data_IF_094898045214
#
_entry.id   IF_094898045214
#
_cell.length_a   1.000
_cell.length_b   1.000
_cell.length_c   1.000
_cell.angle_alpha   90.00
_cell.angle_beta   90.00
_cell.angle_gamma   90.00
#
_symmetry.space_group_name_H-M   'P 1'
#
loop_
_entity.id
_entity.type
_entity.pdbx_description
1 polymer ?
#
# COMPACT_ATOMS: atom_id res chain seq x y z
N UNK A 1 -32.81 7.35 -45.89
CA UNK A 1 -32.70 5.91 -45.95
C UNK A 1 -31.21 5.82 -46.17
N UNK A 2 -30.00 4.76 -45.15
CA UNK A 2 -28.87 4.77 -44.86
C UNK A 2 -28.11 6.03 -44.41
N UNK A 3 -27.82 5.90 -42.92
CA UNK A 3 -26.88 5.69 -42.43
C UNK A 3 -25.44 5.07 -43.11
N UNK A 4 -24.39 6.26 -42.84
CA UNK A 4 -23.15 5.72 -43.33
C UNK A 4 -22.32 4.96 -42.12
N UNK A 5 -22.33 4.09 -41.99
CA UNK A 5 -21.08 3.00 -40.77
C UNK A 5 -19.98 4.35 -40.65
N UNK A 6 -20.02 4.25 -39.05
CA UNK A 6 -18.28 4.68 -38.75
C UNK A 6 -18.24 3.40 -38.22
N UNK A 7 -16.95 2.99 -38.55
CA UNK A 7 -16.25 2.39 -38.80
C UNK A 7 -15.41 1.68 -37.06
N UNK A 8 -15.96 0.77 -36.36
CA UNK A 8 -15.00 0.29 -35.08
C UNK A 8 -13.50 0.64 -35.56
N UNK A 9 -12.91 1.15 -34.63
CA UNK A 9 -11.56 1.17 -34.86
C UNK A 9 -11.38 0.64 -33.11
N UNK A 10 -10.40 -0.54 -33.63
CA UNK A 10 -9.93 -1.78 -33.04
C UNK A 10 -10.02 -1.38 -30.84
N UNK A 11 -10.19 -1.78 -30.50
CA UNK A 11 -10.17 -1.90 -28.70
C UNK A 11 -9.08 -2.33 -28.71
N UNK A 12 -8.01 -1.77 -28.64
CA UNK A 12 -6.63 -2.54 -28.23
C UNK A 12 -7.11 -3.40 -26.80
N UNK A 13 -6.27 -5.11 -26.89
CA UNK A 13 -6.79 -5.56 -25.68
C UNK A 13 -6.41 -5.41 -24.48
N UNK A 14 -7.14 -4.71 -24.09
CA UNK A 14 -7.04 -4.70 -22.28
C UNK A 14 -6.86 -5.78 -21.82
N UNK A 15 -6.47 -6.23 -20.68
CA UNK A 15 -5.75 -7.83 -20.06
C UNK A 15 -6.84 -8.08 -19.65
N UNK A 16 -7.78 -8.65 -20.23
CA UNK A 16 -9.27 -8.81 -18.94
C UNK A 16 -8.99 -9.58 -17.94
N UNK A 17 -9.55 -8.70 -16.26
CA UNK A 17 -9.31 -9.30 -15.37
C UNK A 17 -9.63 -10.43 -14.90
N UNK A 18 -8.60 -11.45 -14.46
CA UNK A 18 -9.22 -12.42 -14.21
C UNK A 18 -9.50 -13.29 -12.80
N UNK A 19 -9.65 -11.77 -12.00
CA UNK A 19 -9.97 -12.44 -10.53
C UNK A 19 -10.67 -10.64 -9.33
N UNK A 20 -11.72 -10.68 -9.06
CA UNK A 20 -12.77 -9.83 -8.39
C UNK A 20 -12.83 -10.27 -7.22
N UNK A 21 -12.43 -9.56 -6.23
CA UNK A 21 -13.08 -10.07 -4.76
C UNK A 21 -13.49 -8.34 -4.54
N UNK A 22 -14.77 -8.70 -3.76
CA UNK A 22 -15.96 -7.85 -2.90
C UNK A 22 -16.17 -8.17 -1.68
N UNK A 23 -16.52 -7.30 -0.61
CA UNK A 23 -17.30 -7.28 0.50
C UNK A 23 -18.75 -6.97 0.36
N UNK A 24 -19.67 -8.07 0.33
CA UNK A 24 -21.03 -8.03 0.23
C UNK A 24 -22.02 -8.00 1.61
N UNK A 25 -22.60 -7.50 2.05
CA UNK A 25 -24.15 -7.84 2.94
C UNK A 25 -24.32 -8.71 2.79
N UNK A 26 -25.05 -9.25 4.04
CA UNK A 26 -25.38 -10.31 4.17
C UNK A 26 -27.05 -11.08 2.96
N UNK A 27 -27.62 -9.72 3.11
CA UNK A 27 -28.42 -9.47 1.65
C UNK A 27 -28.09 -9.74 1.06
N UNK A 28 -27.19 -9.00 0.14
CA UNK A 28 -26.64 -9.39 -1.18
C UNK A 28 -25.72 -10.95 -1.45
N UNK A 29 -24.77 -11.21 -0.74
CA UNK A 29 -25.05 -12.53 -0.53
C UNK A 29 -26.29 -13.69 -1.03
N UNK A 30 -27.09 -13.38 0.02
CA UNK A 30 -27.90 -14.52 -0.50
C UNK A 30 -28.78 -13.92 -1.92
N UNK A 31 -28.84 -12.86 -2.30
CA UNK A 31 -29.25 -12.16 -3.71
C UNK A 31 -28.55 -12.74 -4.93
N UNK A 32 -27.29 -12.81 -4.60
CA UNK A 32 -26.30 -13.33 -5.34
C UNK A 32 -26.56 -15.30 -5.70
N UNK A 33 -27.00 -15.70 -4.41
CA UNK A 33 -26.95 -17.09 -4.33
C UNK A 33 -28.17 -17.32 -5.53
N UNK A 34 -29.44 -16.49 -5.35
CA UNK A 34 -30.56 -16.42 -5.64
C UNK A 34 -30.22 -16.31 -7.70
N UNK A 35 -29.99 -15.09 -7.79
CA UNK A 35 -29.43 -14.79 -9.25
C UNK A 35 -28.86 -15.82 -9.75
N UNK A 36 -27.87 -16.43 -9.19
CA UNK A 36 -26.97 -17.68 -9.69
C UNK A 36 -27.72 -18.98 -9.92
N UNK A 37 -28.80 -19.26 -8.96
CA UNK A 37 -29.46 -20.38 -9.10
C UNK A 37 -30.51 -20.00 -10.10
N UNK A 38 -31.41 -19.03 -10.34
CA UNK A 38 -32.18 -18.48 -11.41
C UNK A 38 -31.36 -18.98 -13.06
N UNK A 39 -30.54 -18.34 -13.38
CA UNK A 39 -29.61 -18.62 -13.60
C UNK A 39 -28.91 -19.73 -14.36
N UNK A 40 -29.12 -21.12 -13.64
CA UNK A 40 -28.94 -22.36 -13.95
C UNK A 40 -27.56 -22.84 -13.85
N UNK A 41 -26.86 -22.17 -13.20
CA UNK A 41 -25.15 -22.46 -12.88
C UNK A 41 -25.27 -23.84 -12.23
N UNK A 42 -24.32 -24.21 -12.23
CA UNK A 42 -23.61 -25.25 -11.17
C UNK A 42 -22.87 -25.11 -9.83
N UNK A 43 -23.55 -25.56 -9.33
CA UNK A 43 -22.95 -25.26 -7.62
C UNK A 43 -21.69 -26.43 -7.64
N UNK A 44 -21.09 -25.67 -6.17
CA UNK A 44 -20.08 -27.05 -5.96
C UNK A 44 -20.30 -26.92 -4.29
N UNK A 45 -19.23 -27.34 -3.24
CA UNK A 45 -18.90 -27.66 -2.23
C UNK A 45 -17.27 -26.93 -2.06
N UNK A 46 -17.41 -26.04 -1.20
CA UNK A 46 -16.53 -24.47 -0.87
C UNK A 46 -16.04 -25.05 0.68
N UNK A 47 -15.40 -25.18 1.57
CA UNK A 47 -15.37 -25.04 3.10
C UNK A 47 -15.80 -23.50 3.37
N UNK A 48 -16.65 -23.51 4.11
CA UNK A 48 -17.19 -22.18 4.72
C UNK A 48 -17.53 -21.25 3.57
N UNK A 49 -17.88 -21.60 2.69
CA UNK A 49 -18.52 -20.83 1.70
C UNK A 49 -20.57 -21.11 2.04
N UNK A 50 -21.28 -20.02 1.61
CA UNK A 50 -22.32 -19.91 1.66
C UNK A 50 -22.67 -20.50 0.16
N UNK A 51 -22.33 -19.87 -0.74
CA UNK A 51 -22.39 -20.12 -2.03
C UNK A 51 -21.13 -20.22 -2.48
N UNK A 52 -21.23 -21.22 -3.61
CA UNK A 52 -20.06 -21.35 -4.72
C UNK A 52 -20.79 -22.06 -5.96
N UNK A 53 -20.51 -21.24 -7.03
CA UNK A 53 -20.81 -21.73 -8.34
C UNK A 53 -19.89 -21.97 -9.41
N UNK A 54 -20.15 -22.39 -10.05
CA UNK A 54 -18.99 -22.59 -11.47
C UNK A 54 -20.43 -22.22 -12.83
N UNK A 55 -19.71 -21.23 -13.83
CA UNK A 55 -20.25 -20.57 -15.00
C UNK A 55 -19.26 -20.58 -15.94
N UNK A 56 -19.31 -20.04 -17.42
CA UNK A 56 -18.66 -20.09 -18.04
C UNK A 56 -17.50 -19.27 -18.46
N UNK A 57 -16.66 -20.29 -18.44
CA UNK A 57 -15.32 -19.67 -17.89
C UNK A 57 -14.92 -18.55 -16.83
N UNK A 58 -15.55 -18.82 -15.40
CA UNK A 58 -15.77 -18.04 -14.44
C UNK A 58 -15.90 -18.77 -13.39
N UNK A 59 -15.89 -18.78 -12.21
CA UNK A 59 -15.79 -19.54 -11.12
C UNK A 59 -16.44 -18.37 -9.66
N UNK A 60 -17.63 -18.44 -8.86
CA UNK A 60 -17.70 -17.63 -7.91
C UNK A 60 -18.17 -18.35 -6.93
N UNK A 61 -17.02 -17.84 -5.70
CA UNK A 61 -17.42 -17.86 -3.80
C UNK A 61 -17.91 -17.10 -3.37
N UNK A 62 -18.99 -16.97 -2.61
CA UNK A 62 -19.45 -16.22 -1.24
C UNK A 62 -19.10 -16.80 -0.09
N UNK A 63 -18.39 -16.25 0.89
CA UNK A 63 -18.14 -16.96 2.23
C UNK A 63 -19.26 -16.66 3.10
N UNK A 64 -19.55 -17.04 4.30
CA UNK A 64 -20.29 -16.55 5.49
C UNK A 64 -20.02 -15.11 6.14
N UNK A 65 -18.60 -15.20 6.04
CA UNK A 65 -17.72 -14.25 6.29
C UNK A 65 -18.12 -12.96 5.09
N UNK A 66 -18.98 -12.85 4.05
CA UNK A 66 -19.48 -11.27 3.27
C UNK A 66 -18.44 -11.61 2.28
N UNK A 67 -17.23 -12.00 2.07
CA UNK A 67 -15.84 -12.03 1.20
C UNK A 67 -16.56 -12.69 -0.36
N UNK A 68 -16.36 -12.07 -0.85
CA UNK A 68 -16.63 -12.99 -2.53
C UNK A 68 -15.81 -12.60 -3.27
N UNK A 69 -15.49 -13.87 -4.06
CA UNK A 69 -14.29 -14.25 -4.58
C UNK A 69 -14.74 -14.58 -6.18
N UNK A 70 -14.67 -13.93 -7.10
CA UNK A 70 -14.72 -14.39 -8.44
C UNK A 70 -13.34 -14.17 -9.36
N UNK A 71 -13.22 -15.51 -9.92
CA UNK A 71 -12.05 -15.92 -10.83
C UNK A 71 -12.24 -17.23 -12.20
N UNK A 72 -11.58 -16.55 -13.20
CA UNK A 72 -11.60 -16.75 -14.65
C UNK A 72 -11.67 -15.97 -15.70
N UNK A 73 -11.61 -16.22 -16.77
CA UNK A 73 -11.59 -15.51 -18.01
C UNK A 73 -12.86 -14.62 -18.22
N UNK A 74 -13.85 -15.09 -17.77
CA UNK A 74 -14.91 -14.95 -17.81
C UNK A 74 -15.77 -13.61 -16.46
N UNK A 75 -14.55 -13.10 -15.86
CA UNK A 75 -14.99 -12.31 -14.36
C UNK A 75 -15.44 -10.71 -14.75
N UNK A 76 -14.67 -10.35 -15.59
CA UNK A 76 -15.16 -9.24 -15.98
C UNK A 76 -16.59 -8.70 -16.45
N UNK A 77 -17.09 -9.80 -17.56
CA UNK A 77 -18.45 -10.21 -18.30
C UNK A 77 -19.25 -10.32 -16.86
N UNK A 78 -18.92 -11.72 -15.71
CA UNK A 78 -19.62 -11.68 -15.10
C UNK A 78 -20.00 -10.67 -13.82
N UNK A 79 -18.99 -10.05 -13.63
CA UNK A 79 -19.04 -8.35 -12.77
C UNK A 79 -19.88 -7.80 -13.18
N UNK A 80 -19.56 -7.26 -14.72
CA UNK A 80 -20.43 -6.15 -15.39
C UNK A 80 -21.94 -6.01 -15.50
N UNK A 81 -21.95 -7.12 -16.24
CA UNK A 81 -23.76 -8.01 -16.30
C UNK A 81 -24.21 -8.62 -15.42
N UNK A 82 -23.60 -9.31 -14.05
CA UNK A 82 -24.77 -9.76 -13.59
C UNK A 82 -24.50 -9.28 -11.74
N UNK A 83 -23.07 -9.54 -11.51
CA UNK A 83 -22.94 -9.16 -9.92
C UNK A 83 -23.34 -7.46 -9.77
N UNK A 84 -23.20 -6.57 -10.17
CA UNK A 84 -23.48 -5.11 -10.34
C UNK A 84 -24.82 -4.90 -10.75
N UNK A 85 -25.43 -4.94 -12.01
CA UNK A 85 -26.70 -4.63 -11.77
C UNK A 85 -27.55 -5.76 -11.23
N UNK A 86 -27.48 -6.73 -10.72
CA UNK A 86 -28.43 -7.98 -10.57
C UNK A 86 -28.11 -7.82 -8.77
N UNK A 87 -26.99 -7.67 -8.13
CA UNK A 87 -26.91 -7.77 -7.02
C UNK A 87 -26.45 -6.40 -6.55
N UNK A 88 -25.47 -5.69 -6.13
CA UNK A 88 -24.90 -5.02 -5.65
C UNK A 88 -25.91 -3.93 -5.59
N UNK A 89 -26.15 -3.55 -6.97
CA UNK A 89 -26.86 -2.23 -7.46
C UNK A 89 -25.71 -0.93 -7.61
N UNK A 90 -24.69 -1.59 -7.48
CA UNK A 90 -23.72 -0.54 -7.51
C UNK A 90 -22.81 -0.67 -9.03
N UNK A 91 -22.01 0.18 -9.31
CA UNK A 91 -21.31 -0.31 -10.81
C UNK A 91 -19.82 -0.09 -10.07
N UNK A 92 -19.11 -1.07 -9.62
CA UNK A 92 -17.90 -0.96 -9.11
C UNK A 92 -16.33 -0.91 -9.96
N UNK A 93 -16.48 -1.93 -10.74
CA UNK A 93 -15.54 -2.19 -11.67
C UNK A 93 -15.46 -1.52 -13.39
N UNK A 94 -14.63 -0.92 -13.67
CA UNK A 94 -14.24 0.32 -14.86
C UNK A 94 -15.12 1.71 -14.47
N UNK A 95 -15.22 1.44 -13.12
CA UNK A 95 -16.22 2.94 -12.75
C UNK A 95 -15.69 3.79 -11.82
N UNK A 96 -14.19 3.50 -11.60
CA UNK A 96 -13.57 3.72 -10.49
C UNK A 96 -13.25 5.56 -10.85
N UNK A 97 -13.55 5.53 -11.85
CA UNK A 97 -13.25 7.42 -12.28
C UNK A 97 -14.62 7.95 -12.10
N UNK A 98 -16.22 7.59 -11.70
CA UNK A 98 -17.29 7.83 -11.61
C UNK A 98 -16.98 7.45 -9.83
N UNK A 99 -16.86 6.36 -9.07
CA UNK A 99 -16.89 6.27 -7.94
C UNK A 99 -15.82 7.39 -6.79
N UNK A 100 -14.66 7.35 -7.34
CA UNK A 100 -13.47 8.20 -6.92
C UNK A 100 -13.01 9.08 -7.87
N UNK A 101 -14.06 10.10 -7.93
CA UNK A 101 -13.65 11.22 -9.29
C UNK A 101 -12.38 11.66 -8.48
N UNK A 102 -11.89 12.00 -7.04
CA UNK A 102 -10.86 12.62 -6.88
C UNK A 102 -9.50 11.85 -7.21
N UNK A 103 -9.91 10.43 -7.50
CA UNK A 103 -8.52 9.56 -8.04
C UNK A 103 -7.60 10.01 -9.12
N UNK A 104 -8.58 10.85 -9.77
CA UNK A 104 -8.06 11.27 -11.13
C UNK A 104 -7.70 13.01 -10.94
N UNK A 105 -8.15 13.79 -9.92
CA UNK A 105 -7.63 15.35 -9.76
C UNK A 105 -6.05 15.06 -9.50
N UNK A 106 -5.33 16.19 -10.13
CA UNK A 106 -3.97 16.14 -9.68
C UNK A 106 -3.97 16.18 -8.27
N UNK A 107 -3.47 15.36 -7.47
CA UNK A 107 -3.04 15.38 -6.14
C UNK A 107 -1.98 14.53 -5.66
N UNK A 108 -1.15 14.53 -4.96
CA UNK A 108 -0.18 13.89 -4.01
C UNK A 108 -0.60 12.46 -3.05
N UNK A 109 0.13 11.87 -2.99
CA UNK A 109 0.06 10.47 -2.22
C UNK A 109 1.30 10.06 -1.45
N UNK A 110 1.17 9.89 0.07
CA UNK A 110 2.24 10.03 0.61
C UNK A 110 2.29 8.42 1.37
N UNK A 111 3.49 7.46 1.64
CA UNK A 111 3.59 6.22 2.42
C UNK A 111 4.74 6.19 2.90
N UNK A 112 5.19 5.34 3.99
CA UNK A 112 6.39 5.24 4.74
C UNK A 112 6.61 3.27 4.23
N UNK A 113 7.74 3.09 4.04
CA UNK A 113 8.41 1.87 4.61
C UNK A 113 9.92 1.79 5.03
N UNK A 114 9.51 -0.17 5.85
CA UNK A 114 10.65 -0.33 6.56
C UNK A 114 10.53 0.45 8.30
N UNK A 115 9.25 0.71 8.64
CA UNK A 115 9.04 1.33 9.97
C UNK A 115 9.00 0.24 10.84
N UNK A 116 8.25 -1.43 10.43
CA UNK A 116 8.47 -2.36 11.56
C UNK A 116 9.56 -3.11 11.50
N UNK A 117 10.65 -2.83 10.41
CA UNK A 117 11.18 -3.72 10.05
C UNK A 117 12.69 -3.44 11.01
N UNK A 118 13.65 -4.45 11.81
CA UNK A 118 14.53 -4.34 13.05
C UNK A 118 16.09 -3.18 11.61
N UNK A 119 16.00 -3.54 11.18
CA UNK A 119 17.39 -3.45 9.87
C UNK A 119 17.24 -2.08 9.31
N UNK A 120 18.10 -1.60 8.77
CA UNK A 120 17.55 -0.38 7.42
C UNK A 120 16.77 0.68 8.33
N UNK A 121 16.86 2.02 7.42
CA UNK A 121 16.58 2.81 7.59
C UNK A 121 14.59 3.44 7.42
N UNK A 122 13.83 3.89 8.13
CA UNK A 122 12.82 4.26 7.41
C UNK A 122 13.04 5.03 6.10
N UNK A 123 11.82 4.99 5.27
CA UNK A 123 11.73 5.53 3.75
C UNK A 123 10.29 6.38 3.97
N UNK A 124 9.98 7.68 3.43
CA UNK A 124 8.75 7.92 3.18
C UNK A 124 9.14 8.23 1.63
N UNK A 125 7.54 8.27 1.15
CA UNK A 125 7.85 8.43 -0.16
C UNK A 125 6.68 9.57 -0.62
N UNK A 126 6.44 10.54 -1.51
CA UNK A 126 5.47 11.15 -1.91
C UNK A 126 5.66 11.39 -3.30
N UNK A 127 4.51 11.14 -4.23
CA UNK A 127 4.29 10.74 -5.39
C UNK A 127 3.31 11.97 -5.83
N UNK A 128 3.11 13.13 -6.83
CA UNK A 128 2.13 13.45 -7.28
C UNK A 128 1.91 12.88 -8.78
N UNK A 129 0.46 13.13 -9.16
CA UNK A 129 -0.02 12.44 -10.29
C UNK A 129 -1.56 13.19 -10.75
N UNK A 130 -1.71 13.26 -11.73
CA UNK A 130 -2.88 13.43 -12.10
C UNK A 130 -3.79 12.03 -12.88
N UNK A 131 -4.88 12.61 -13.27
CA UNK A 131 -5.75 11.39 -13.68
C UNK A 131 -5.47 10.70 -14.84
N UNK A 132 -4.66 11.09 -16.21
CA UNK A 132 -4.10 10.34 -16.81
C UNK A 132 -2.73 9.41 -16.88
N UNK A 133 -1.76 9.87 -15.77
CA UNK A 133 -1.20 8.85 -14.83
C UNK A 133 -1.88 7.60 -14.32
N UNK A 134 -2.98 8.06 -13.13
CA UNK A 134 -3.57 6.86 -12.75
C UNK A 134 -4.38 5.85 -13.84
N UNK A 135 -5.09 6.64 -14.44
CA UNK A 135 -5.75 5.59 -15.44
C UNK A 135 -4.33 4.49 -16.30
N UNK A 136 -3.36 4.84 -16.81
CA UNK A 136 -2.09 4.20 -16.87
C UNK A 136 -1.74 3.25 -16.04
N UNK A 137 -1.47 3.76 -14.71
CA UNK A 137 -1.16 2.81 -13.72
C UNK A 137 -2.10 1.97 -13.54
N UNK A 138 -3.63 2.29 -13.52
CA UNK A 138 -4.59 0.67 -13.15
C UNK A 138 -4.57 0.02 -14.77
N UNK A 139 -4.59 0.43 -15.65
CA UNK A 139 -3.91 -0.34 -16.91
C UNK A 139 -3.12 -1.25 -16.99
N UNK A 140 -2.03 -1.08 -15.87
CA UNK A 140 -0.53 -1.45 -15.79
C UNK A 140 -1.04 -2.65 -14.64
N UNK A 141 -2.26 -2.82 -13.96
CA UNK A 141 -2.42 -3.59 -12.80
C UNK A 141 -1.57 -3.08 -11.52
N UNK A 142 -0.78 -1.91 -11.62
CA UNK A 142 -0.17 -1.18 -10.32
C UNK A 142 -1.13 -0.80 -9.22
N UNK A 143 -0.93 -1.29 -7.59
CA UNK A 143 -1.85 -1.69 -6.78
C UNK A 143 -0.50 -1.73 -5.90
N UNK A 144 -0.90 -1.27 -4.34
CA UNK A 144 -0.18 -1.82 -3.17
C UNK A 144 -0.90 -2.84 -2.50
N UNK A 145 -0.28 -4.19 -2.51
CA UNK A 145 -0.95 -5.13 -1.67
C UNK A 145 0.02 -5.96 -0.97
N UNK A 146 -0.24 -6.43 0.03
CA UNK A 146 0.67 -7.22 1.27
C UNK A 146 1.09 -8.55 0.60
N UNK A 147 0.92 -9.31 -0.55
CA UNK A 147 1.22 -10.07 -0.89
C UNK A 147 2.47 -10.13 -2.05
N UNK A 148 2.49 -8.92 -3.00
CA UNK A 148 3.41 -8.92 -3.95
C UNK A 148 4.95 -8.61 -3.59
N UNK A 149 5.21 -9.42 -4.12
CA UNK A 149 7.03 -10.06 -4.29
C UNK A 149 7.79 -8.47 -4.43
N UNK A 150 8.90 -9.24 -3.94
CA UNK A 150 10.43 -7.63 -4.04
C UNK A 150 10.20 -7.42 -5.52
N UNK A 151 10.13 -8.24 -6.09
CA UNK A 151 10.87 -8.29 -7.92
C UNK A 151 9.48 -7.76 -8.43
N UNK A 152 8.30 -7.87 -8.06
CA UNK A 152 7.30 -7.19 -8.63
C UNK A 152 7.51 -5.97 -8.09
N UNK A 153 7.27 -5.39 -7.09
CA UNK A 153 7.38 -3.89 -6.50
C UNK A 153 8.59 -3.33 -7.03
N UNK A 154 9.61 -3.87 -7.38
CA UNK A 154 11.15 -3.19 -8.27
C UNK A 154 10.20 -2.95 -9.83
N UNK A 155 9.74 -3.95 -10.17
CA UNK A 155 8.72 -3.39 -11.68
C UNK A 155 7.63 -2.61 -11.76
N UNK A 156 7.04 -2.27 -11.10
CA UNK A 156 6.21 -1.62 -10.57
C UNK A 156 6.75 -0.13 -10.66
N UNK A 157 7.68 -0.15 -9.67
CA UNK A 157 8.20 1.06 -8.79
C UNK A 157 9.21 1.94 -10.76
N UNK A 158 9.73 1.13 -11.11
CA UNK A 158 9.97 1.41 -12.29
C UNK A 158 9.30 1.81 -13.07
N UNK A 159 7.82 1.12 -13.27
CA UNK A 159 6.65 1.69 -14.17
C UNK A 159 6.22 2.96 -13.89
N UNK A 160 5.82 3.36 -12.50
CA UNK A 160 5.49 4.76 -12.24
C UNK A 160 6.52 5.42 -12.31
N UNK A 161 8.54 5.55 -12.23
CA UNK A 161 9.18 6.42 -12.05
C UNK A 161 9.27 6.68 -13.77
N UNK A 162 8.87 6.01 -14.67
CA UNK A 162 8.54 6.06 -16.43
C UNK A 162 7.58 6.87 -16.97
N UNK A 163 6.76 7.00 -15.37
CA UNK A 163 5.32 7.72 -16.51
C UNK A 163 5.68 9.30 -16.16
N UNK A 164 5.58 9.78 -17.44
CA UNK A 164 5.96 10.96 -18.00
C UNK A 164 5.32 12.17 -17.07
N UNK A 165 5.59 12.94 -16.21
CA UNK A 165 4.98 14.16 -15.71
C UNK A 165 4.87 13.91 -13.99
N UNK A 166 5.26 12.41 -13.95
CA UNK A 166 5.09 11.83 -12.26
C UNK A 166 5.98 12.88 -11.74
N UNK A 167 5.38 13.22 -10.34
CA UNK A 167 6.59 13.68 -9.14
C UNK A 167 6.79 12.71 -8.39
N UNK A 168 8.10 12.29 -8.19
CA UNK A 168 8.59 11.47 -6.50
C UNK A 168 9.98 11.63 -6.25
N UNK A 169 9.51 11.81 -4.58
CA UNK A 169 10.25 12.41 -3.59
C UNK A 169 10.18 11.22 -2.78
N UNK A 170 11.28 11.08 -2.21
CA UNK A 170 11.56 10.03 -0.95
C UNK A 170 12.68 10.97 0.24
N UNK A 171 12.25 10.98 1.30
CA UNK A 171 13.32 11.24 2.40
C UNK A 171 13.56 9.94 3.27
N UNK A 172 14.64 9.52 3.13
CA UNK A 172 14.91 9.01 4.93
C UNK A 172 16.76 9.10 4.85
N UNK A 173 16.99 8.95 5.69
CA UNK A 173 18.41 9.13 6.35
C UNK A 173 19.16 7.83 6.46
N UNK A 174 20.40 7.93 6.62
CA UNK A 174 21.58 6.50 7.22
C UNK A 174 21.08 5.61 8.66
N UNK A 175 21.69 4.88 8.69
CA UNK A 175 20.86 4.42 10.16
C UNK A 175 21.93 5.07 11.38
N UNK A 176 22.96 5.51 11.37
CA UNK A 176 23.33 6.27 12.08
C UNK A 176 22.72 7.36 12.56
N UNK A 177 22.17 8.06 11.55
CA UNK A 177 21.78 9.46 11.09
C UNK A 177 19.81 9.10 11.86
N UNK A 178 19.74 7.86 11.75
CA UNK A 178 18.11 7.40 11.85
C UNK A 178 18.06 7.47 13.81
N UNK A 179 19.31 6.95 14.62
CA UNK A 179 19.26 6.61 15.42
C UNK A 179 19.73 8.26 16.29
N UNK A 180 20.03 8.57 16.09
CA UNK A 180 20.44 9.91 16.12
C UNK A 180 18.98 10.77 16.16
N UNK A 181 18.28 11.16 15.33
CA UNK A 181 17.61 11.63 14.85
C UNK A 181 15.82 11.26 16.03
N UNK A 182 16.27 9.83 15.92
CA UNK A 182 15.06 9.34 16.52
C UNK A 182 15.19 9.60 18.45
N UNK A 183 16.53 10.23 18.83
CA UNK A 183 16.57 10.36 20.35
C UNK A 183 15.91 12.00 19.97
N UNK A 184 16.67 12.71 19.05
CA UNK A 184 15.95 14.33 19.01
C UNK A 184 14.54 14.80 18.83
N UNK A 185 13.84 13.65 18.25
CA UNK A 185 12.45 13.57 18.23
C UNK A 185 11.63 13.24 19.17
N UNK A 186 12.56 13.15 20.71
CA UNK A 186 12.19 13.01 21.63
C UNK A 186 11.52 11.22 21.76
N UNK A 187 12.20 10.34 21.40
CA UNK A 187 11.64 8.93 21.67
C UNK A 187 10.57 8.37 21.12
N UNK A 188 10.25 9.15 19.92
CA UNK A 188 9.54 9.16 19.29
C UNK A 188 9.28 8.56 17.67
N UNK A 189 8.98 7.80 17.34
CA UNK A 189 8.50 7.34 16.21
C UNK A 189 7.69 7.96 14.99
N UNK A 190 6.55 8.35 15.46
CA UNK A 190 5.71 9.01 14.94
C UNK A 190 6.30 10.43 14.35
N UNK A 191 6.92 11.15 15.06
CA UNK A 191 7.41 12.43 15.18
C UNK A 191 8.67 12.80 14.16
N UNK A 192 9.36 11.64 14.00
CA UNK A 192 10.31 11.53 13.43
C UNK A 192 9.79 11.27 12.14
N UNK A 193 8.30 9.84 12.05
CA UNK A 193 8.13 9.96 10.06
C UNK A 193 7.87 10.99 9.64
N UNK A 194 7.06 11.78 10.67
CA UNK A 194 5.75 12.78 10.08
C UNK A 194 7.32 14.00 10.07
N UNK A 195 8.21 14.02 10.23
CA UNK A 195 9.08 14.93 9.65
C UNK A 195 9.89 14.70 8.20
N UNK A 196 9.90 13.19 8.21
CA UNK A 196 10.05 12.31 7.16
C UNK A 196 9.18 12.61 5.74
N UNK A 197 7.77 12.63 6.31
CA UNK A 197 6.26 12.80 5.46
C UNK A 197 7.12 14.34 4.62
N UNK A 198 6.92 14.95 5.86
CA UNK A 198 7.00 16.68 5.79
C UNK A 198 7.88 16.95 4.66
N UNK A 199 8.78 16.54 4.72
CA UNK A 199 10.74 16.88 3.90
C UNK A 199 10.13 16.28 2.27
N UNK A 200 9.54 15.07 2.40
CA UNK A 200 9.47 14.30 0.98
C UNK A 200 8.47 14.65 0.24
N UNK A 201 6.88 15.13 0.88
CA UNK A 201 6.14 16.36 0.73
C UNK A 201 6.48 17.60 0.21
N UNK A 202 7.35 18.34 0.72
CA UNK A 202 7.79 19.80 0.36
C UNK A 202 8.75 19.71 -0.43
N UNK A 203 9.71 18.32 -1.13
CA UNK A 203 10.38 18.55 -2.01
C UNK A 203 9.59 17.98 -3.08
N UNK A 204 8.50 17.68 -3.22
CA UNK A 204 7.66 17.50 -3.92
C UNK A 204 6.57 18.64 -4.63
N UNK A 205 6.61 19.43 -3.71
CA UNK A 205 5.51 20.47 -4.08
C UNK A 205 6.14 21.54 -4.85
N UNK A 206 7.29 21.53 -4.31
CA UNK A 206 8.58 22.40 -5.50
C UNK A 206 8.46 22.52 -6.73
N UNK A 207 8.05 21.07 -7.10
CA UNK A 207 8.14 20.69 -8.38
C UNK A 207 7.04 20.49 -9.13
N UNK A 208 5.59 20.45 -8.26
CA UNK A 208 4.36 20.49 -8.55
C UNK A 208 3.66 20.13 -7.71
N UNK A 209 2.51 21.82 -7.60
CA UNK A 209 1.80 22.05 -6.47
C UNK A 209 -0.01 21.74 -7.05
N UNK A 210 -0.50 20.40 -6.81
CA UNK A 210 -1.42 20.58 -6.51
C UNK A 210 -2.70 20.94 -5.49
N UNK A 211 -3.75 21.10 -5.49
CA UNK A 211 -4.87 21.43 -4.44
C UNK A 211 -4.57 20.84 -3.02
N UNK A 212 -4.73 19.20 -3.01
CA UNK A 212 -4.23 18.36 -1.97
C UNK A 212 -3.75 17.36 -2.51
N UNK A 213 -3.33 16.32 -1.13
CA UNK A 213 -2.70 15.17 -1.03
C UNK A 213 -3.38 14.42 0.16
N UNK A 214 -3.03 13.29 0.00
CA UNK A 214 -3.75 12.00 0.89
C UNK A 214 -2.57 11.75 1.20
N UNK A 215 -2.37 10.87 2.97
CA UNK A 215 -1.58 10.29 3.58
C UNK A 215 -2.19 9.13 4.33
N UNK A 216 -1.54 8.53 3.97
CA UNK A 216 -2.12 6.90 5.34
C UNK A 216 -1.96 7.12 6.40
N UNK A 217 -3.06 6.25 7.19
CA UNK A 217 -2.76 7.38 8.93
C UNK A 217 -1.18 6.41 9.55
N UNK A 218 -0.45 6.92 10.11
CA UNK A 218 -0.13 5.95 11.03
C UNK A 218 0.01 6.76 12.37
N UNK A 219 -0.37 7.93 12.58
CA UNK A 219 -1.26 8.56 13.74
C UNK A 219 -2.36 9.46 14.10
N UNK A 220 -3.24 9.21 14.73
CA UNK A 220 -4.68 10.34 15.56
C UNK A 220 -4.16 11.31 14.89
N UNK A 221 -2.92 11.81 15.64
CA UNK A 221 -2.93 13.56 15.24
C UNK A 221 -2.16 13.63 13.96
N UNK A 222 -2.65 14.56 13.38
CA UNK A 222 -1.96 15.63 12.36
C UNK A 222 -0.76 15.90 12.59
N UNK A 223 0.31 14.84 12.72
CA UNK A 223 1.65 15.17 13.29
C UNK A 223 2.36 15.82 11.59
N UNK A 224 2.01 15.10 10.79
CA UNK A 224 2.40 15.82 9.19
C UNK A 224 2.12 17.13 8.59
N UNK A 225 1.26 17.66 9.14
CA UNK A 225 0.33 18.94 8.72
C UNK A 225 1.07 20.30 8.99
N UNK A 226 1.85 19.78 9.80
CA UNK A 226 2.84 21.27 10.60
C UNK A 226 3.93 21.29 9.92
N UNK A 227 4.00 20.80 9.10
CA UNK A 227 5.60 20.44 8.37
C UNK A 227 4.85 20.86 6.90
N UNK A 228 3.55 20.87 6.26
CA UNK A 228 3.20 21.56 5.34
C UNK A 228 3.34 22.71 5.45
N UNK A 229 4.64 23.74 4.65
CA UNK A 229 4.57 25.31 4.42
C UNK A 229 3.53 25.90 3.96
N UNK A 230 3.67 27.36 4.33
CA UNK A 230 2.53 28.12 3.76
C UNK A 230 2.54 27.94 2.59
N UNK A 231 1.63 27.25 1.81
CA UNK A 231 0.96 26.77 1.21
C UNK A 231 0.00 26.85 0.46
N UNK A 232 -1.18 27.02 -0.61
CA UNK A 232 -2.45 26.57 -0.39
C UNK A 232 -2.56 24.93 -0.80
N UNK A 233 -2.11 24.45 0.09
CA UNK A 233 -2.14 23.02 -0.02
C UNK A 233 -2.76 22.50 1.16
N UNK A 234 -3.90 21.23 0.89
CA UNK A 234 -4.21 20.67 1.87
C UNK A 234 -3.94 19.08 2.09
N UNK A 235 -3.44 18.48 2.98
CA UNK A 235 -3.21 17.46 3.39
C UNK A 235 -4.40 16.60 4.60
N UNK A 236 -4.90 15.57 3.68
CA UNK A 236 -5.69 14.82 4.33
C UNK A 236 -4.99 13.74 4.67
N UNK A 237 -5.82 12.75 5.99
CA UNK A 237 -4.96 11.86 6.19
C UNK A 237 -6.30 10.96 6.42
N UNK A 238 -6.45 9.46 5.81
CA UNK A 238 -7.12 8.18 6.26
C UNK A 238 -6.48 6.95 6.65
N UNK A 239 -7.43 6.08 6.95
CA UNK A 239 -6.74 4.64 7.58
C UNK A 239 -7.11 4.27 5.59
N UNK A 240 -6.03 3.00 5.53
CA UNK A 240 -6.66 2.26 4.28
C UNK A 240 -6.65 3.24 3.28
N UNK A 241 -5.48 4.19 3.22
CA UNK A 241 -5.24 5.56 1.90
C UNK A 241 -4.29 4.86 1.01
N UNK A 242 -4.27 3.21 0.66
CA UNK A 242 -3.34 3.09 -0.32
C UNK A 242 -4.84 2.14 -1.01
N UNK A 243 -6.11 2.41 -0.56
CA UNK A 243 -6.82 2.47 -1.84
C UNK A 243 -6.56 3.42 -3.00
N UNK A 244 -6.84 4.68 -2.66
CA UNK A 244 -6.09 5.43 -3.70
C UNK A 244 -4.99 5.24 -4.17
N UNK A 245 -4.95 5.06 -5.80
CA UNK A 245 -3.75 4.81 -6.85
C UNK A 245 -2.65 5.51 -6.87
N UNK A 246 -2.45 6.52 -5.94
CA UNK A 246 -1.24 7.76 -5.75
C UNK A 246 -0.90 7.37 -4.65
N UNK A 247 -1.64 7.48 -3.64
CA UNK A 247 -0.77 6.55 -2.45
C UNK A 247 -0.24 5.44 -2.64
N UNK A 248 -1.30 4.44 -3.39
CA UNK A 248 -0.17 2.92 -3.55
C UNK A 248 1.10 3.36 -4.08
N UNK A 249 1.07 3.81 -5.24
CA UNK A 249 2.29 4.62 -5.81
C UNK A 249 3.30 4.63 -5.30
N UNK A 250 3.36 5.42 -4.10
CA UNK A 250 3.50 6.35 -3.01
C UNK A 250 4.29 4.82 -2.09
N UNK A 251 3.21 4.04 -1.68
CA UNK A 251 3.76 2.77 -0.49
C UNK A 251 4.97 1.94 -1.68
N UNK A 252 4.92 1.93 -3.01
CA UNK A 252 5.49 0.77 -3.92
C UNK A 252 6.97 1.34 -3.86
N UNK A 253 6.69 2.68 -3.85
CA UNK A 253 8.26 3.88 -3.96
C UNK A 253 8.71 3.69 -2.88
N UNK A 254 8.34 4.04 -2.03
CA UNK A 254 8.40 3.60 -0.67
C UNK A 254 9.47 2.50 -0.17
N UNK A 255 8.41 1.04 -0.63
CA UNK A 255 9.08 -0.01 -0.55
C UNK A 255 9.94 -0.11 -1.32
N UNK A 256 10.40 -0.22 -2.59
CA UNK A 256 11.33 0.02 -3.70
C UNK A 256 12.38 0.53 -3.12
N UNK A 257 12.38 1.46 -2.66
CA UNK A 257 13.48 2.41 -2.43
C UNK A 257 14.53 1.72 -1.12
N UNK A 258 13.43 1.36 0.07
CA UNK A 258 14.23 0.52 1.43
C UNK A 258 14.36 -0.69 0.96
N UNK A 259 14.16 -1.19 -0.04
CA UNK A 259 14.63 -2.68 -0.29
C UNK A 259 16.50 -2.57 -1.03
N UNK A 260 15.81 -1.06 -1.48
CA UNK A 260 17.47 -0.38 -2.59
C UNK A 260 18.36 -0.15 -0.67
N UNK A 261 17.96 0.25 0.20
CA UNK A 261 19.01 0.71 1.37
C UNK A 261 19.08 -0.61 1.58
N UNK A 262 18.47 -1.87 2.18
CA UNK A 262 18.59 -3.22 2.29
C UNK A 262 19.51 -3.54 1.74
N UNK A 263 19.47 -3.67 0.40
CA UNK A 263 20.59 -4.18 -0.86
C UNK A 263 22.04 -4.16 -0.16
N UNK A 264 22.33 -2.39 0.39
CA UNK A 264 23.48 -1.71 0.07
C UNK A 264 23.71 -2.36 2.25
N UNK A 265 23.25 -2.09 2.56
CA UNK A 265 22.95 -2.51 4.03
C UNK A 265 23.79 -3.97 4.05
N UNK A 266 23.06 -5.09 3.32
CA UNK A 266 23.64 -6.65 3.42
C UNK A 266 25.40 -6.89 2.89
N UNK A 267 25.22 -5.44 1.53
CA UNK A 267 26.24 -5.48 1.10
C UNK A 267 27.79 -5.19 2.23
N UNK A 268 27.46 -3.85 2.83
CA UNK A 268 28.06 -3.50 4.13
C UNK A 268 27.96 -4.93 5.22
N UNK A 269 26.90 -5.72 5.79
CA UNK A 269 27.09 -6.74 6.52
C UNK A 269 27.81 -7.47 6.09
N UNK A 270 28.09 -7.84 4.74
CA UNK A 270 28.45 -9.38 3.91
C UNK A 270 27.93 -10.02 4.27
N UNK A 271 26.46 -10.03 4.38
CA UNK A 271 25.42 -11.20 4.45
C UNK A 271 24.13 -10.99 4.26
N UNK A 272 23.16 -11.79 3.98
CA UNK A 272 21.69 -11.54 3.85
C UNK A 272 21.03 -10.78 5.33
N UNK A 273 20.18 -9.74 5.30
CA UNK A 273 19.50 -9.17 6.25
C UNK A 273 18.13 -9.68 6.22
N UNK A 274 17.79 -10.56 7.10
CA UNK A 274 16.11 -10.59 7.12
C UNK A 274 15.17 -9.07 7.41
N UNK A 275 14.19 -9.39 6.32
CA UNK A 275 13.02 -8.20 6.75
C UNK A 275 12.38 -8.40 8.17
N UNK A 276 11.39 -7.60 8.92
CA UNK A 276 10.47 -7.64 9.98
C UNK A 276 11.86 -7.36 11.15
N UNK A 277 11.36 -7.68 12.52
CA UNK A 277 11.79 -7.81 13.80
C UNK A 277 11.86 -9.18 14.56
N UNK A 278 11.46 -10.28 13.91
CA UNK A 278 11.03 -11.31 14.60
C UNK A 278 12.43 -12.36 14.93
N UNK A 279 12.66 -13.50 15.34
CA UNK A 279 13.25 -14.64 15.48
C UNK A 279 14.51 -14.32 14.78
N UNK A 280 14.67 -14.78 13.38
CA UNK A 280 15.42 -14.53 12.41
C UNK A 280 15.90 -13.40 11.76
N UNK A 281 15.08 -11.95 12.72
CA UNK A 281 16.15 -10.65 12.53
C UNK A 281 17.04 -10.57 13.92
N UNK A 282 16.62 -11.21 14.93
CA UNK A 282 17.25 -11.38 16.31
C UNK A 282 18.54 -11.99 16.18
N UNK A 283 18.53 -13.61 15.57
CA UNK A 283 19.82 -13.99 15.20
C UNK A 283 20.61 -13.60 14.33
N UNK A 284 20.40 -12.91 13.43
CA UNK A 284 21.02 -12.02 12.01
C UNK A 284 21.68 -11.12 13.30
N UNK A 285 20.99 -10.04 14.17
CA UNK A 285 21.36 -9.13 14.90
C UNK A 285 22.69 -9.46 16.04
N UNK A 286 22.55 -10.51 16.57
CA UNK A 286 23.51 -11.78 17.42
C UNK A 286 24.46 -11.50 16.89
N UNK A 287 24.33 -12.26 15.53
CA UNK A 287 25.65 -12.52 14.60
C UNK A 287 26.42 -11.26 14.16
N UNK A 288 25.68 -10.14 13.94
CA UNK A 288 26.71 -8.93 13.67
C UNK A 288 27.04 -8.02 14.77
N UNK A 289 26.75 -8.37 16.15
CA UNK A 289 26.91 -7.97 17.18
C UNK A 289 28.21 -8.87 17.55
N UNK A 290 28.07 -10.26 17.16
CA UNK A 290 29.16 -11.17 17.42
C UNK A 290 30.56 -10.55 16.93
N UNK A 291 30.41 -10.42 15.48
CA UNK A 291 31.51 -9.83 14.33
C UNK A 291 31.97 -8.60 14.97
N UNK A 292 30.73 -7.01 14.84
CA UNK A 292 31.38 -6.14 14.68
C UNK A 292 31.24 -5.39 16.09
N UNK A 293 30.65 -5.78 17.01
CA UNK A 293 30.50 -5.35 18.63
C UNK A 293 29.24 -4.57 18.68
N UNK A 294 29.15 -3.86 19.92
CA UNK A 294 28.35 -3.04 20.27
C UNK A 294 27.98 -1.59 19.77
N UNK A 295 29.76 -1.18 19.46
CA UNK A 295 29.59 0.35 18.86
C UNK A 295 29.38 0.65 17.31
N UNK A 296 29.05 -0.61 16.70
CA UNK A 296 28.53 -0.66 15.33
C UNK A 296 27.03 -0.80 15.18
N UNK A 297 26.01 -1.74 16.39
CA UNK A 297 24.89 -2.18 15.74
C UNK A 297 23.93 -1.22 15.67
N UNK A 298 24.19 0.57 15.52
CA UNK A 298 23.26 1.48 15.41
C UNK A 298 23.44 2.04 14.09
N UNK A 299 24.27 0.98 13.12
CA UNK A 299 24.81 0.98 11.77
C UNK A 299 24.01 0.28 11.13
N UNK A 300 23.24 -0.89 11.43
CA UNK A 300 22.70 -1.63 11.11
C UNK A 300 21.32 -1.31 11.71
N UNK A 301 20.95 -1.46 13.08
CA UNK A 301 19.86 -1.54 13.62
C UNK A 301 18.93 -0.68 14.34
N UNK A 302 17.57 -0.36 14.19
CA UNK A 302 17.09 0.40 14.90
C UNK A 302 17.29 0.20 16.58
N UNK A 303 18.18 0.93 16.96
CA UNK A 303 18.20 0.55 18.77
C UNK A 303 17.45 0.26 20.13
N UNK A 304 16.13 1.77 19.28
CA UNK A 304 15.35 1.06 19.93
C UNK A 304 14.11 0.16 20.36
N UNK A 305 14.68 -0.99 19.07
CA UNK A 305 13.71 -1.91 18.81
C UNK A 305 13.71 -2.70 20.39
N UNK A 306 13.49 -3.43 21.02
CA UNK A 306 13.26 -4.89 21.77
C UNK A 306 14.57 -5.83 21.51
N UNK A 307 14.59 -6.20 19.81
CA UNK A 307 15.11 -7.01 19.54
C UNK A 307 16.25 -6.79 19.27
N UNK A 308 16.54 -5.55 19.43
CA UNK A 308 18.06 -5.32 19.64
C UNK A 308 18.68 -5.45 20.59
N UNK A 309 18.24 -4.75 22.03
CA UNK A 309 18.30 -5.42 23.13
C UNK A 309 18.84 -6.61 23.38
N UNK A 310 18.07 -7.36 23.03
CA UNK A 310 17.88 -8.82 23.41
C UNK A 310 19.34 -9.75 22.59
N UNK A 311 19.25 -9.32 21.14
CA UNK A 311 20.31 -9.55 20.29
C UNK A 311 21.82 -9.53 21.38
N UNK A 312 22.25 -8.39 21.59
CA UNK A 312 22.94 -8.20 22.33
C UNK A 312 23.33 -8.23 23.72
N UNK A 313 21.81 -9.01 24.06
CA UNK A 313 22.24 -10.16 25.55
C UNK A 313 22.09 -9.10 26.25
N UNK A 314 20.73 -7.67 26.75
CA UNK A 314 20.74 -6.79 27.55
C UNK A 314 19.57 -6.58 27.36
N UNK A 315 19.03 -5.93 28.90
CA UNK A 315 17.55 -6.02 29.13
C UNK A 315 16.71 -4.28 27.95
N UNK A 316 15.89 -5.14 27.82
CA UNK A 316 15.24 -3.32 26.88
C UNK A 316 14.71 -3.11 28.33
N UNK A 317 14.25 -1.69 27.62
CA UNK A 317 13.69 -0.22 28.50
C UNK A 317 12.48 -0.76 28.63
N UNK A 318 11.96 -0.51 30.18
CA UNK A 318 11.11 -1.12 30.55
C UNK A 318 9.58 0.35 29.66
N UNK A 319 8.66 -0.63 29.29
CA UNK A 319 7.58 0.32 28.38
C UNK A 319 7.43 1.02 29.36
N UNK A 320 6.86 2.09 28.66
CA UNK A 320 5.84 3.45 29.36
C UNK A 320 4.41 2.69 29.63
N UNK A 321 4.40 3.21 30.93
CA UNK A 321 2.81 2.14 31.45
C UNK A 321 1.54 2.61 30.77
N UNK A 322 1.09 2.26 29.93
CA UNK A 322 0.08 2.71 29.20
C UNK A 322 -0.72 3.26 30.26
N UNK A 323 -0.93 4.83 30.22
CA UNK A 323 -1.96 5.93 30.74
C UNK A 323 -3.55 5.43 30.20
N UNK A 324 -3.97 5.39 31.20
CA UNK A 324 -5.69 5.17 31.29
C UNK A 324 -6.33 6.44 31.25
N UNK A 325 -5.59 7.45 31.11
CA UNK A 325 -5.77 9.08 30.61
C UNK A 325 -6.30 8.89 29.24
N UNK A 326 -5.30 8.15 28.20
CA UNK A 326 -5.40 8.34 27.16
C UNK A 326 -6.49 7.99 25.92
N UNK A 327 -7.50 7.44 26.89
CA UNK A 327 -8.84 6.89 26.11
C UNK A 327 -9.68 7.98 26.25
N UNK A 328 -9.44 9.48 27.05
CA UNK A 328 -10.27 10.16 26.81
C UNK A 328 -9.89 11.62 25.84
N UNK A 329 -10.09 11.40 24.62
CA UNK A 329 -10.38 13.04 23.76
C UNK A 329 -11.06 12.46 22.64
#
# INVERSE_FOLDING_TARGET
MMASLAQNKDNESTKKKSMYNLKLSSEQVDKLGEVLHALGWSTREVKYARHAFDGDGVKVVAYESGKLVVQGKGTEDFVTHILEPKVTGEFLLGYEEVNNPEWFEPHAGLDESGKGDLFGPVVSACVIADGDMVKFWMEKGIRDSKTITDGAIMKMAKQIAMTQGVVIKTAFTSMVKYNELYLKFGENLNKLLAWLHGRALNDALDLREPKWGLLDQFTKQPLVQKYVEDRSFELQMRTKAESDPVVAAASIIARATWLQQMKKLEAFAGRSIPKGSGTQAKEVAGELFSRFGEAKMHEFCKMHFKTAYEAMGKIPPVKKAWNPKWKKK
#
